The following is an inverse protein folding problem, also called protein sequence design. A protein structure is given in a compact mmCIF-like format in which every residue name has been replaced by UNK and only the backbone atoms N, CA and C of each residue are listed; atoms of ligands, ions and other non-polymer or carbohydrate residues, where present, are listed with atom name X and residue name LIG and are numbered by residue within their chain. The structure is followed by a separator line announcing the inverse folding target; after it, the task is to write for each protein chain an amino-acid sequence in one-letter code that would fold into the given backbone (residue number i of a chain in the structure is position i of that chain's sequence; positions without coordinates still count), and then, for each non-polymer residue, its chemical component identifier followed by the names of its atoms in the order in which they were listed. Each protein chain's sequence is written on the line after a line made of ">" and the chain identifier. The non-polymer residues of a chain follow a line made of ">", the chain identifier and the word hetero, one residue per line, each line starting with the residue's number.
data_IF_195602670439
#
_entry.id   IF_195602670439
#
_cell.length_a   1.000
_cell.length_b   1.000
_cell.length_c   1.000
_cell.angle_alpha   90.00
_cell.angle_beta   90.00
_cell.angle_gamma   90.00
#
_symmetry.space_group_name_H-M   'P 1'
#
loop_
_entity.id
_entity.type
_entity.pdbx_description
1 polymer ?
#
# COMPACT_ATOMS: atom_id res chain seq x y z
N UNK A 1 0.40 27.71 -13.85
CA UNK A 1 0.62 25.99 -13.62
C UNK A 1 -0.42 26.33 -14.97
N UNK A 2 -0.28 25.01 -15.63
CA UNK A 2 -1.24 24.30 -16.87
C UNK A 2 -2.18 24.01 -15.69
N UNK A 3 -3.63 23.82 -16.51
CA UNK A 3 -4.80 23.77 -16.12
C UNK A 3 -5.40 22.39 -15.85
N UNK A 4 -3.72 21.77 -15.75
CA UNK A 4 -3.93 20.01 -15.91
C UNK A 4 -2.84 18.94 -15.22
N UNK A 5 -2.09 20.42 -14.11
CA UNK A 5 -1.52 19.78 -12.87
C UNK A 5 -2.16 19.20 -12.21
N UNK A 6 -1.69 17.84 -11.56
CA UNK A 6 -2.52 16.98 -10.23
C UNK A 6 -1.16 17.27 -9.13
N UNK A 7 -1.61 17.90 -8.19
CA UNK A 7 -1.15 17.78 -6.76
C UNK A 7 -1.84 17.46 -5.68
N UNK A 8 -0.65 16.97 -4.53
CA UNK A 8 -1.27 16.17 -3.19
C UNK A 8 -2.29 17.67 -2.62
N UNK A 9 -3.44 17.26 -2.03
CA UNK A 9 -3.70 18.40 -1.65
C UNK A 9 -3.92 18.20 -0.08
N UNK A 10 -4.27 17.10 0.36
CA UNK A 10 -4.35 16.40 2.00
C UNK A 10 -3.57 15.37 2.38
N UNK A 11 -3.21 14.90 2.93
CA UNK A 11 -2.43 13.86 3.61
C UNK A 11 -3.09 13.34 4.80
N UNK A 12 -3.00 12.11 5.06
CA UNK A 12 -3.66 11.79 6.36
C UNK A 12 -3.46 10.23 7.13
N UNK A 13 -3.07 9.99 7.85
CA UNK A 13 -3.02 8.75 8.74
C UNK A 13 -3.83 8.42 9.90
N UNK A 14 -3.52 7.46 9.62
CA UNK A 14 -4.47 6.04 11.21
C UNK A 14 -3.46 6.22 12.27
N UNK A 15 -4.02 5.84 13.55
CA UNK A 15 -3.26 5.07 14.32
C UNK A 15 -2.24 4.21 13.87
N UNK A 16 -1.02 4.53 13.86
CA UNK A 16 0.21 3.41 14.04
C UNK A 16 0.09 2.47 15.55
N UNK A 17 0.96 1.53 15.34
CA UNK A 17 1.18 0.29 16.81
C UNK A 17 0.62 -0.76 15.81
N UNK A 18 1.63 -1.75 17.05
CA UNK A 18 1.87 -2.79 16.76
C UNK A 18 0.77 -3.78 16.92
N UNK A 19 -0.17 -3.50 17.92
CA UNK A 19 -1.35 -4.43 18.85
C UNK A 19 -2.76 -3.73 18.58
N UNK A 20 -2.58 -3.38 17.40
CA UNK A 20 -4.26 -2.69 17.04
C UNK A 20 -5.23 -3.89 17.14
N UNK A 21 -6.04 -3.06 18.04
CA UNK A 21 -7.52 -4.15 17.71
C UNK A 21 -8.21 -3.66 17.08
N UNK A 22 -8.54 -2.47 16.18
CA UNK A 22 -9.42 -1.53 15.34
C UNK A 22 -9.44 -2.19 13.87
N UNK A 23 -10.21 -3.01 13.19
CA UNK A 23 -10.59 -3.07 12.05
C UNK A 23 -9.41 -2.12 11.28
N UNK A 24 -8.85 -3.09 10.19
CA UNK A 24 -7.91 -2.02 9.43
C UNK A 24 -8.75 -1.19 8.28
N UNK A 25 -10.14 -1.18 7.63
CA UNK A 25 -11.11 -0.48 7.23
C UNK A 25 -11.29 0.66 7.71
N UNK A 26 -11.47 0.37 9.03
CA UNK A 26 -11.98 1.60 10.01
C UNK A 26 -10.52 2.57 10.33
N UNK A 27 -9.33 2.06 10.41
CA UNK A 27 -7.98 3.13 10.50
C UNK A 27 -8.12 3.40 8.76
N UNK A 28 -8.15 2.83 7.80
CA UNK A 28 -7.63 3.52 6.48
C UNK A 28 -9.08 4.91 6.49
N UNK A 29 -10.38 4.31 7.31
CA UNK A 29 -11.16 5.08 6.79
C UNK A 29 -10.71 6.46 7.89
N UNK A 30 -10.09 6.70 9.17
CA UNK A 30 -9.79 7.53 9.42
C UNK A 30 -8.59 7.82 9.10
N UNK A 31 -8.08 8.09 8.36
CA UNK A 31 -6.82 8.41 7.17
C UNK A 31 -7.54 9.30 6.21
N UNK A 32 -8.35 8.44 5.42
CA UNK A 32 -9.00 8.98 4.45
C UNK A 32 -9.45 10.49 4.85
N UNK A 33 -10.27 10.24 6.04
CA UNK A 33 -11.00 11.41 6.68
C UNK A 33 -10.29 12.87 7.07
N UNK A 34 -8.93 12.33 7.54
CA UNK A 34 -7.75 13.29 7.97
C UNK A 34 -7.33 14.34 6.89
N UNK A 35 -7.17 13.15 5.74
CA UNK A 35 -6.88 13.53 4.33
C UNK A 35 -7.55 14.30 3.74
N UNK A 36 -8.76 14.42 3.70
CA UNK A 36 -10.10 15.00 3.15
C UNK A 36 -10.55 16.44 4.04
N UNK A 37 -10.33 16.38 5.14
CA UNK A 37 -10.14 17.52 5.74
C UNK A 37 -8.69 18.94 5.61
N UNK A 38 -7.97 17.90 5.63
CA UNK A 38 -6.77 18.80 4.97
C UNK A 38 -6.90 19.47 3.79
N UNK A 39 -7.16 18.65 2.98
CA UNK A 39 -7.88 18.87 1.62
C UNK A 39 -9.16 20.18 1.67
N UNK A 40 -9.86 20.27 2.47
CA UNK A 40 -11.25 20.60 2.26
C UNK A 40 -12.25 19.92 1.17
N UNK A 41 -12.09 19.17 1.12
CA UNK A 41 -13.28 18.54 0.13
C UNK A 41 -14.02 17.56 1.15
N UNK A 42 -15.24 17.42 0.56
CA UNK A 42 -16.30 16.58 0.78
C UNK A 42 -16.00 15.00 0.25
N UNK A 43 -16.88 14.12 1.24
CA UNK A 43 -16.92 12.59 0.20
C UNK A 43 -17.40 12.47 -1.21
N UNK A 44 -18.47 13.54 -1.38
CA UNK A 44 -18.97 13.75 -2.84
C UNK A 44 -18.09 14.10 -3.87
N UNK A 45 -17.47 14.86 -3.27
CA UNK A 45 -15.95 14.90 -4.75
C UNK A 45 -15.09 14.37 -4.90
N UNK A 46 -14.96 13.18 -4.51
CA UNK A 46 -14.40 12.05 -4.69
C UNK A 46 -14.85 11.15 -5.65
N UNK A 47 -14.08 10.97 -6.88
CA UNK A 47 -14.58 10.22 -7.75
C UNK A 47 -13.26 9.12 -8.46
N UNK A 48 -12.50 8.99 -7.46
CA UNK A 48 -11.02 8.09 -8.06
C UNK A 48 -10.79 7.20 -6.75
N UNK A 49 -9.63 6.31 -6.90
CA UNK A 49 -9.31 5.42 -5.94
C UNK A 49 -7.92 4.54 -6.14
N UNK A 50 -6.60 4.85 -5.32
CA UNK A 50 -5.71 4.01 -6.17
C UNK A 50 -5.07 3.47 -4.79
N UNK A 51 -4.47 2.14 -5.29
CA UNK A 51 -3.91 1.53 -3.99
C UNK A 51 -3.11 0.65 -4.32
N UNK A 52 -1.95 0.33 -4.04
CA UNK A 52 -0.55 -0.65 -3.90
C UNK A 52 -0.76 -1.52 -2.82
N UNK A 53 -0.19 -2.64 -3.27
CA UNK A 53 -0.60 -3.84 -3.99
C UNK A 53 -1.97 -3.99 -4.15
N UNK A 54 -3.03 -3.57 -3.99
CA UNK A 54 -4.68 -3.61 -3.43
C UNK A 54 -4.52 -4.46 -2.44
N UNK A 55 -5.90 -5.58 -2.54
CA UNK A 55 -5.88 -6.43 -1.37
C UNK A 55 -5.24 -7.87 -1.67
N UNK A 56 -4.55 -8.53 -0.66
CA UNK A 56 -4.17 -9.27 -0.69
C UNK A 56 -3.68 -10.11 0.46
N UNK A 57 -4.27 -11.65 -0.31
CA UNK A 57 -4.13 -12.54 1.05
C UNK A 57 -2.28 -13.28 1.40
N UNK A 58 -1.60 -12.92 0.31
CA UNK A 58 -0.37 -13.71 0.34
C UNK A 58 0.69 -13.50 1.53
N UNK A 59 -0.20 -12.26 2.35
CA UNK A 59 0.79 -12.10 3.71
C UNK A 59 -0.12 -11.39 4.68
N UNK A 60 -0.80 -12.13 5.70
CA UNK A 60 -1.86 -11.46 6.66
C UNK A 60 -1.64 -10.21 7.15
N UNK A 61 -2.86 -9.03 6.94
CA UNK A 61 -2.50 -7.73 6.93
C UNK A 61 -1.40 -7.15 6.31
N UNK A 62 -0.87 -7.60 5.45
CA UNK A 62 -0.06 -7.13 4.46
C UNK A 62 -0.72 -5.78 3.53
N UNK A 63 -1.82 -5.92 3.31
CA UNK A 63 -2.47 -5.36 2.09
C UNK A 63 -4.31 -5.77 2.56
N UNK A 64 -4.57 -5.60 3.65
CA UNK A 64 -5.87 -5.82 3.65
C UNK A 64 -7.19 -5.28 2.94
N UNK A 65 -7.18 -3.93 2.29
CA UNK A 65 -8.04 -3.49 1.75
C UNK A 65 -7.64 -2.97 0.83
N UNK A 66 -8.99 -3.44 -0.42
CA UNK A 66 -8.83 -3.17 -1.76
C UNK A 66 -9.35 -1.77 -1.83
N UNK A 67 -9.10 -1.60 -3.46
CA UNK A 67 -9.48 -0.03 -4.19
C UNK A 67 -11.62 -0.14 -3.72
N UNK A 68 -11.80 -1.38 -4.19
CA UNK A 68 -13.31 -1.79 -4.32
C UNK A 68 -13.93 -1.70 -2.20
N UNK A 69 -13.09 -2.53 -1.81
CA UNK A 69 -13.90 -2.26 -0.40
C UNK A 69 -13.86 -0.67 -0.18
N UNK A 70 -12.77 0.17 -0.63
CA UNK A 70 -12.90 1.48 0.35
C UNK A 70 -13.97 2.02 -0.67
N UNK A 71 -14.26 1.98 -1.88
CA UNK A 71 -14.95 2.90 -2.74
C UNK A 71 -16.75 2.05 -2.21
N UNK A 72 -17.03 1.29 -1.52
CA UNK A 72 -18.14 0.55 -0.89
C UNK A 72 -18.37 1.39 0.27
N UNK A 73 -17.25 1.13 1.01
CA UNK A 73 -17.34 1.85 2.53
C UNK A 73 -17.73 3.55 2.11
N UNK A 74 -17.13 4.06 1.82
CA UNK A 74 -17.64 5.24 1.54
C UNK A 74 -18.43 5.94 0.45
N UNK A 75 -19.52 5.02 -0.10
CA UNK A 75 -20.41 5.20 -0.99
C UNK A 75 -19.67 5.53 -2.06
N UNK A 76 -18.57 6.19 -2.67
CA UNK A 76 -18.34 6.84 -3.46
C UNK A 76 -18.31 6.50 -4.89
N UNK A 77 -19.13 7.15 -5.90
CA UNK A 77 -19.05 6.46 -7.50
C UNK A 77 -17.63 7.21 -8.09
N UNK A 78 -17.11 5.78 -8.22
CA UNK A 78 -15.83 6.32 -8.64
C UNK A 78 -15.75 6.15 -10.54
N UNK A 79 -15.59 7.27 -10.96
CA UNK A 79 -14.97 7.11 -12.57
C UNK A 79 -14.14 6.36 -13.07
N UNK A 80 -13.05 6.26 -11.45
CA UNK A 80 -11.49 5.73 -12.08
C UNK A 80 -10.86 5.30 -11.03
N UNK A 81 -10.35 4.18 -11.24
CA UNK A 81 -10.02 3.71 -9.97
C UNK A 81 -9.27 2.27 -10.22
N UNK A 82 -7.43 2.47 -9.58
CA UNK A 82 -6.96 1.31 -9.76
C UNK A 82 -6.11 0.77 -8.67
N UNK A 83 -5.84 -0.13 -8.58
CA UNK A 83 -4.99 -1.26 -7.85
C UNK A 83 -4.23 -2.22 -8.27
N UNK A 84 -3.50 -2.82 -7.29
CA UNK A 84 -2.97 -4.25 -7.76
C UNK A 84 -1.52 -4.25 -7.80
N UNK A 85 -1.13 -5.64 -7.84
CA UNK A 85 0.60 -5.98 -7.99
C UNK A 85 1.15 -5.46 -9.18
N UNK A 86 0.84 -5.48 -10.21
CA UNK A 86 0.66 -4.53 -11.51
C UNK A 86 1.44 -3.20 -11.62
N UNK A 87 1.26 -2.50 -10.46
CA UNK A 87 1.41 -1.02 -10.30
C UNK A 87 3.16 -1.37 -9.80
N UNK A 88 4.12 -0.82 -9.60
CA UNK A 88 5.57 -0.26 -9.56
C UNK A 88 5.93 -0.58 -7.96
N UNK A 89 4.85 -0.16 -7.31
CA UNK A 89 4.89 0.58 -5.85
C UNK A 89 4.04 1.56 -5.27
N UNK A 90 3.68 2.06 -3.77
CA UNK A 90 2.62 3.26 -3.63
C UNK A 90 2.72 4.25 -4.19
N UNK A 91 4.18 4.91 -4.65
CA UNK A 91 4.64 6.01 -5.38
C UNK A 91 3.96 5.71 -6.37
N UNK A 92 3.81 4.54 -7.16
CA UNK A 92 3.31 3.97 -8.82
C UNK A 92 1.93 4.67 -8.80
N UNK A 93 1.48 4.13 -7.47
CA UNK A 93 -0.46 4.30 -7.47
C UNK A 93 -0.47 5.79 -7.53
N UNK A 94 0.51 6.59 -6.61
CA UNK A 94 0.40 8.31 -6.86
C UNK A 94 0.62 9.07 -8.49
N UNK A 95 1.45 8.22 -9.09
CA UNK A 95 1.73 8.17 -10.17
C UNK A 95 0.45 8.32 -10.92
N UNK A 96 0.27 7.22 -11.13
CA UNK A 96 -1.03 6.55 -11.99
C UNK A 96 -2.26 7.31 -11.67
N UNK A 97 -3.07 7.95 -10.16
CA UNK A 97 -3.29 8.74 -10.11
C UNK A 97 -3.22 9.89 -10.70
N UNK A 98 -2.19 10.75 -10.19
CA UNK A 98 -1.58 12.26 -11.02
C UNK A 98 -1.90 11.58 -12.47
N UNK A 99 -1.97 11.07 -12.98
CA UNK A 99 -2.10 10.62 -15.17
C UNK A 99 -3.03 10.82 -15.00
N UNK A 100 -4.31 9.84 -14.58
CA UNK A 100 -5.31 9.51 -14.20
C UNK A 100 -6.35 11.41 -14.78
N UNK A 101 -5.66 12.30 -13.27
CA UNK A 101 -6.60 13.48 -13.15
C UNK A 101 -6.54 14.58 -14.29
N UNK A 102 -4.81 14.48 -15.14
CA UNK A 102 -4.33 15.22 -16.11
C UNK A 102 -5.00 14.53 -17.31
N UNK A 103 -5.66 13.53 -17.59
CA UNK A 103 -5.91 12.81 -18.45
C UNK A 103 -7.46 13.69 -18.49
N UNK A 104 -7.91 13.97 -16.87
CA UNK A 104 -9.69 14.32 -17.32
C UNK A 104 -10.17 12.99 -16.58
N UNK A 105 -9.92 11.88 -16.76
CA UNK A 105 -10.46 10.44 -15.92
C UNK A 105 -10.75 10.44 -14.57
N UNK A 106 -10.43 11.31 -14.03
CA UNK A 106 -10.92 11.58 -12.53
C UNK A 106 -10.02 13.03 -12.42
N UNK A 107 -11.26 13.76 -11.22
CA UNK A 107 -10.64 14.78 -10.58
C UNK A 107 -9.84 15.06 -9.55
N UNK A 108 -10.60 14.17 -8.11
CA UNK A 108 -10.32 13.72 -6.83
C UNK A 108 -10.09 12.68 -6.99
N UNK A 109 -8.52 11.83 -6.78
CA UNK A 109 -7.82 10.43 -6.21
C UNK A 109 -7.63 10.50 -5.11
N UNK A 110 -8.34 9.47 -3.78
CA UNK A 110 -7.60 9.61 -3.00
C UNK A 110 -6.77 7.97 -3.25
N UNK A 111 -5.33 8.06 -3.07
CA UNK A 111 -4.09 7.46 -2.73
C UNK A 111 -4.22 6.74 -1.51
N UNK A 112 -4.31 5.23 -0.97
CA UNK A 112 -4.42 5.08 0.34
C UNK A 112 -3.31 3.71 0.47
N UNK A 113 -2.76 3.13 1.17
CA UNK A 113 -2.18 1.96 1.79
C UNK A 113 -2.46 1.39 3.00
N UNK A 114 -3.21 0.53 3.32
CA UNK A 114 -3.05 0.28 4.39
C UNK A 114 -2.20 -1.28 5.17
N UNK A 115 -1.68 -0.97 6.01
CA UNK A 115 -0.40 -2.08 6.60
C UNK A 115 -1.03 -2.48 8.13
N UNK A 116 -1.32 -3.71 8.09
CA UNK A 116 -1.72 -4.56 9.40
C UNK A 116 -1.10 -5.76 9.92
N UNK A 117 0.32 -5.89 9.18
CA UNK A 117 0.94 -7.14 9.53
C UNK A 117 1.20 -7.75 11.11
N UNK A 118 2.00 -6.48 11.73
CA UNK A 118 1.85 -6.29 13.00
C UNK A 118 0.90 -7.23 14.06
N UNK A 119 -0.51 -6.25 13.77
CA UNK A 119 -1.41 -6.66 14.52
C UNK A 119 -2.26 -8.34 14.13
N UNK A 120 -1.91 -8.35 12.80
CA UNK A 120 -3.02 -9.61 12.18
C UNK A 120 -1.94 -10.92 12.80
N UNK A 121 -0.43 -10.63 12.60
CA UNK A 121 0.36 -11.42 13.08
C UNK A 121 0.44 -11.87 14.73
N UNK A 122 -0.25 -11.01 15.20
CA UNK A 122 -0.22 -11.10 17.00
C UNK A 122 -1.91 -11.82 17.31
N UNK A 123 -2.61 -12.19 16.09
CA UNK A 123 -3.87 -12.48 15.94
C UNK A 123 -4.03 -13.35 15.11
N UNK A 124 -3.58 -15.40 15.01
CA UNK A 124 -3.72 -16.24 14.21
C UNK A 124 -4.60 -16.49 13.95
N UNK A 125 -5.53 -17.13 14.46
CA UNK A 125 -6.70 -17.31 14.76
C UNK A 125 -7.65 -16.93 13.84
N UNK A 126 -7.68 -15.44 13.78
CA UNK A 126 -8.14 -14.26 13.57
C UNK A 126 -7.83 -14.00 11.75
N UNK A 127 -6.52 -14.00 11.84
CA UNK A 127 -5.30 -13.86 10.55
C UNK A 127 -4.34 -15.55 9.96
N UNK A 128 -4.93 -16.18 9.82
CA UNK A 128 -4.62 -17.41 9.59
C UNK A 128 -3.38 -16.92 8.89
N UNK A 129 -2.33 -17.31 8.84
CA UNK A 129 -1.07 -17.56 7.83
C UNK A 129 -1.40 -19.20 6.52
N UNK A 130 -1.32 -18.98 5.32
CA UNK A 130 -1.80 -19.13 4.24
C UNK A 130 -0.88 -20.91 4.62
N UNK A 131 -1.07 -22.09 5.02
CA UNK A 131 -0.30 -22.89 4.58
C UNK A 131 0.23 -23.08 3.43
N UNK A 132 1.31 -23.42 2.70
CA UNK A 132 1.46 -24.04 1.48
C UNK A 132 2.17 -25.65 1.92
N UNK A 133 1.81 -26.76 1.24
CA UNK A 133 2.22 -28.08 1.44
C UNK A 133 3.30 -28.30 0.08
N UNK A 134 3.72 -26.86 -0.66
CA UNK A 134 4.63 -27.11 -1.45
C UNK A 134 5.37 -25.87 -1.46
N UNK A 135 6.35 -25.63 -1.60
CA UNK A 135 7.45 -24.46 -2.19
C UNK A 135 7.39 -24.11 -3.62
N UNK A 136 6.79 -23.22 -4.42
CA UNK A 136 7.10 -23.35 -5.94
C UNK A 136 7.48 -22.02 -6.19
N UNK A 137 7.51 -21.74 -6.99
CA UNK A 137 8.49 -20.77 -7.98
C UNK A 137 9.41 -20.12 -7.50
N UNK A 138 9.40 -18.78 -7.10
CA UNK A 138 10.66 -18.08 -6.51
C UNK A 138 10.99 -18.22 -5.39
N UNK A 139 9.86 -18.37 -4.53
CA UNK A 139 9.85 -19.06 -2.85
C UNK A 139 10.75 -20.43 -3.20
N UNK A 140 10.78 -21.21 -3.84
CA UNK A 140 11.81 -22.60 -3.66
C UNK A 140 13.34 -22.24 -3.48
N UNK A 141 13.40 -21.15 -3.66
CA UNK A 141 14.95 -20.69 -3.60
C UNK A 141 15.30 -19.62 -3.00
N UNK A 142 14.24 -19.27 -1.61
CA UNK A 142 14.49 -18.17 -0.53
C UNK A 142 13.93 -18.97 0.64
N UNK A 143 13.03 -20.12 0.59
CA UNK A 143 12.69 -20.62 2.08
C UNK A 143 13.70 -21.81 2.32
N UNK A 144 14.58 -22.15 1.65
CA UNK A 144 15.29 -22.91 2.16
C UNK A 144 16.29 -22.27 2.92
N UNK A 145 16.35 -21.13 2.98
CA UNK A 145 17.73 -20.19 3.26
C UNK A 145 16.60 -18.85 4.40
N UNK A 146 15.56 -19.38 5.01
CA UNK A 146 14.83 -18.52 5.64
C UNK A 146 15.00 -17.13 5.13
N UNK A 147 14.92 -16.76 3.41
CA UNK A 147 14.63 -15.39 2.85
C UNK A 147 13.37 -14.79 2.48
N UNK A 148 12.16 -14.95 3.33
CA UNK A 148 10.96 -15.22 3.51
C UNK A 148 10.34 -13.77 3.59
N UNK A 149 11.22 -12.23 3.02
CA UNK A 149 11.23 -11.11 3.63
C UNK A 149 11.73 -10.52 2.28
N UNK A 150 11.45 -9.08 1.81
CA UNK A 150 12.46 -8.15 1.11
C UNK A 150 13.45 -7.71 1.88
N UNK A 151 13.07 -7.60 3.04
CA UNK A 151 14.47 -7.07 3.54
C UNK A 151 15.53 -7.88 3.25
N UNK A 152 15.22 -9.18 3.68
CA UNK A 152 16.13 -10.20 3.58
C UNK A 152 16.85 -10.15 1.98
N UNK A 153 15.90 -10.25 0.61
CA UNK A 153 16.07 -10.12 -0.56
C UNK A 153 17.30 -9.09 -0.84
N UNK A 154 16.46 -7.93 -0.30
CA UNK A 154 17.62 -6.51 -0.29
C UNK A 154 18.69 -6.63 -0.13
N UNK A 155 18.90 -7.07 1.39
CA UNK A 155 20.00 -7.75 1.83
C UNK A 155 21.30 -7.86 0.87
N UNK A 156 21.08 -8.91 0.47
CA UNK A 156 21.60 -9.95 -0.18
C UNK A 156 22.48 -8.91 -1.73
N UNK A 157 20.96 -7.89 -1.93
CA UNK A 157 22.20 -6.78 -3.50
C UNK A 157 22.55 -6.00 -2.64
N UNK A 158 22.23 -5.59 -1.15
CA UNK A 158 22.86 -4.27 -0.13
C UNK A 158 24.26 -4.88 -0.22
N UNK A 159 24.90 -6.51 0.28
CA UNK A 159 25.98 -7.07 0.60
C UNK A 159 26.93 -6.97 -0.81
N UNK A 160 26.37 -7.68 -2.05
CA UNK A 160 26.84 -7.72 -3.01
C UNK A 160 27.28 -6.26 -3.43
N UNK A 161 26.46 -5.18 -3.37
CA UNK A 161 26.89 -3.89 -3.73
C UNK A 161 28.28 -3.26 -3.21
N UNK A 162 28.04 -3.86 -1.55
CA UNK A 162 29.16 -3.20 -0.72
C UNK A 162 30.53 -4.21 -0.94
N UNK A 163 30.10 -5.33 -1.57
CA UNK A 163 31.46 -5.84 -1.69
C UNK A 163 32.59 -5.82 -2.99
N UNK A 164 31.52 -4.73 -4.04
CA UNK A 164 31.39 -4.83 -5.37
C UNK A 164 32.47 -3.51 -5.42
N UNK A 165 31.72 -2.48 -4.51
CA UNK A 165 32.29 -1.00 -4.46
C UNK A 165 32.79 -0.44 -2.95
N UNK A 166 33.27 -1.64 -1.81
CA UNK A 166 33.98 -1.13 -0.90
C UNK A 166 33.01 0.03 -0.35
N UNK A 167 31.49 0.01 -0.35
CA UNK A 167 31.00 0.97 0.25
C UNK A 167 30.94 0.32 1.94
N UNK A 168 31.13 1.22 2.85
CA UNK A 168 30.66 1.32 4.06
C UNK A 168 29.33 1.38 4.63
N UNK A 169 29.12 0.66 5.79
CA UNK A 169 27.56 0.76 6.39
C UNK A 169 26.74 2.21 5.88
N UNK A 170 27.40 3.19 6.34
CA UNK A 170 27.24 4.81 6.84
C UNK A 170 26.68 5.62 5.29
N UNK A 171 27.52 5.08 4.21
CA UNK A 171 27.17 5.75 2.66
C UNK A 171 26.07 4.85 2.15
N UNK A 172 24.71 3.95 3.11
CA UNK A 172 23.77 3.14 2.98
C UNK A 172 22.71 3.61 3.22
N UNK A 173 23.17 4.56 4.87
CA UNK A 173 21.64 4.86 5.81
C UNK A 173 21.67 6.66 4.69
#
# INVERSE_FOLDING_TARGET
>A
MSVNDAFVSGIGQSQIGMKLTRHPLLLTLDAVREALAEANLGIDQIDGVSTYPGRTAALPGFSPIGADELIDALGISASWYAGGGEITSQLGAVVAAAAAVRAGQARHVICFRTVYEAAALARPDEYPVPRRDRVDGYSQWTAPFNALSAATWTAQYAMRHVKRYGLTREQLA
#
